data_IF_980230009928
#
_entry.id   IF_980230009928
#
_cell.length_a   1.000
_cell.length_b   1.000
_cell.length_c   1.000
_cell.angle_alpha   90.00
_cell.angle_beta   90.00
_cell.angle_gamma   90.00
#
_symmetry.space_group_name_H-M   'P 1'
#
loop_
_entity.id
_entity.type
_entity.pdbx_description
1 polymer ?
#
# COMPACT_ATOMS: atom_id res chain seq x y z
N UNK A 1 2.82 -30.98 9.25
CA UNK A 1 2.33 -29.75 8.17
C UNK A 1 3.29 -28.42 9.54
N UNK A 2 3.77 -27.56 9.49
CA UNK A 2 3.81 -26.15 10.15
C UNK A 2 3.21 -25.39 10.68
N UNK A 3 1.84 -25.43 9.23
CA UNK A 3 0.87 -24.62 9.54
C UNK A 3 0.20 -25.58 9.25
N UNK A 4 -1.25 -25.25 9.52
CA UNK A 4 -2.58 -25.90 9.55
C UNK A 4 -3.50 -24.76 9.96
N UNK A 5 -3.96 -24.45 8.61
CA UNK A 5 -4.75 -22.91 9.15
C UNK A 5 -6.20 -23.27 10.05
N UNK A 6 -6.93 -24.12 8.98
CA UNK A 6 -8.42 -24.93 9.33
C UNK A 6 -7.89 -24.79 11.13
N UNK A 7 -7.54 -25.76 11.58
CA UNK A 7 -7.37 -26.05 13.10
C UNK A 7 -6.72 -25.07 14.13
N UNK A 8 -5.93 -24.46 13.53
CA UNK A 8 -5.37 -22.83 14.36
C UNK A 8 -6.67 -22.23 14.61
N UNK A 9 -7.20 -21.89 13.63
CA UNK A 9 -8.03 -21.06 13.22
C UNK A 9 -10.04 -21.58 14.25
N UNK A 10 -9.89 -22.77 14.25
CA UNK A 10 -10.91 -23.16 15.48
C UNK A 10 -10.58 -23.05 16.63
N UNK A 11 -8.91 -22.91 17.21
CA UNK A 11 -8.39 -23.05 18.21
C UNK A 11 -8.54 -21.42 18.89
N UNK A 12 -8.03 -20.60 18.04
CA UNK A 12 -8.51 -19.03 18.00
C UNK A 12 -9.88 -18.41 18.35
N UNK A 13 -11.23 -19.59 18.03
CA UNK A 13 -12.54 -19.35 18.56
C UNK A 13 -12.65 -19.61 19.60
N UNK A 14 -11.96 -20.99 20.00
CA UNK A 14 -12.05 -21.53 21.46
C UNK A 14 -11.57 -20.53 22.30
N UNK A 15 -10.46 -19.20 21.57
CA UNK A 15 -9.93 -18.88 22.62
C UNK A 15 -8.61 -19.92 23.39
N UNK A 16 -8.09 -20.99 22.87
CA UNK A 16 -6.90 -21.89 23.56
C UNK A 16 -6.04 -21.59 22.19
N UNK A 17 -5.79 -20.91 21.62
CA UNK A 17 -4.72 -19.88 20.24
C UNK A 17 -4.64 -18.53 20.50
N UNK A 18 -3.60 -18.15 20.85
CA UNK A 18 -3.38 -16.64 20.58
C UNK A 18 -3.12 -16.07 19.08
N UNK A 19 -3.50 -15.76 18.60
CA UNK A 19 -2.63 -14.92 16.91
C UNK A 19 -1.20 -14.43 16.75
N UNK A 20 -1.04 -13.74 18.35
CA UNK A 20 0.14 -13.08 17.85
C UNK A 20 1.30 -14.02 17.89
N UNK A 21 1.78 -14.70 18.64
CA UNK A 21 2.82 -15.45 18.76
C UNK A 21 2.60 -17.05 17.69
N UNK A 22 0.69 -16.98 17.24
CA UNK A 22 1.28 -18.13 16.13
C UNK A 22 1.87 -17.46 15.10
N UNK A 23 1.37 -16.34 14.98
CA UNK A 23 1.40 -15.33 13.45
C UNK A 23 2.95 -15.07 13.53
N UNK A 24 3.65 -15.02 14.54
CA UNK A 24 5.27 -14.37 14.86
C UNK A 24 6.04 -15.77 14.47
N UNK A 25 5.63 -16.81 14.63
CA UNK A 25 6.15 -18.34 14.35
C UNK A 25 7.01 -18.29 16.24
N UNK A 26 6.53 -18.32 17.20
CA UNK A 26 6.97 -18.38 18.27
C UNK A 26 7.07 -19.07 19.14
N UNK A 27 6.06 -20.30 18.69
CA UNK A 27 5.97 -21.59 19.22
C UNK A 27 6.27 -22.86 18.52
N UNK A 28 7.36 -22.39 17.08
CA UNK A 28 8.07 -23.31 16.45
C UNK A 28 9.35 -22.80 17.21
N UNK A 29 10.00 -24.34 16.81
CA UNK A 29 11.49 -24.32 17.76
C UNK A 29 12.04 -23.33 16.41
N UNK A 30 13.02 -22.50 17.80
CA UNK A 30 14.22 -21.23 16.89
C UNK A 30 15.28 -21.71 15.70
N UNK A 31 15.36 -23.03 15.94
CA UNK A 31 16.31 -23.74 14.94
C UNK A 31 15.94 -24.39 13.86
N UNK A 32 14.18 -24.25 13.48
CA UNK A 32 13.75 -24.24 12.57
C UNK A 32 12.97 -22.99 11.61
N UNK A 33 13.62 -21.93 12.10
CA UNK A 33 13.65 -20.81 11.67
C UNK A 33 14.75 -19.85 10.97
N UNK A 34 14.65 -19.51 9.92
CA UNK A 34 15.79 -18.69 9.45
C UNK A 34 14.95 -17.53 8.99
N UNK A 35 15.85 -16.38 8.13
CA UNK A 35 15.08 -15.33 7.48
C UNK A 35 15.45 -15.45 5.69
N UNK A 36 14.79 -14.90 5.35
CA UNK A 36 14.23 -14.69 4.01
C UNK A 36 15.17 -13.26 3.46
N UNK A 37 15.63 -13.19 2.52
CA UNK A 37 16.48 -12.53 1.54
C UNK A 37 15.57 -11.47 1.64
N UNK A 38 15.79 -9.95 2.51
CA UNK A 38 15.39 -8.81 2.32
C UNK A 38 14.29 -8.68 1.00
N UNK A 39 14.47 -9.06 -0.52
CA UNK A 39 13.70 -8.64 -1.70
C UNK A 39 12.52 -9.41 -1.36
N UNK A 40 12.23 -10.12 -0.16
CA UNK A 40 10.69 -10.98 -0.08
C UNK A 40 9.91 -10.06 1.25
N UNK A 41 10.60 -8.97 1.27
CA UNK A 41 9.86 -8.24 1.98
C UNK A 41 10.52 -6.52 2.23
N UNK A 42 10.41 -6.05 0.82
CA UNK A 42 10.94 -4.56 0.36
C UNK A 42 10.06 -3.45 0.77
N UNK A 43 10.02 -2.56 1.74
CA UNK A 43 8.84 -1.76 2.01
C UNK A 43 9.55 -0.41 1.29
N UNK A 44 8.47 -0.27 0.49
CA UNK A 44 8.62 0.86 -0.55
C UNK A 44 10.25 1.69 -1.57
N UNK A 45 10.87 -0.15 -1.38
CA UNK A 45 11.75 0.14 -2.50
C UNK A 45 11.34 -0.80 -3.73
N UNK A 46 11.69 -0.35 -4.66
CA UNK A 46 10.99 -1.14 -5.86
C UNK A 46 12.02 -1.32 -6.62
N UNK A 47 12.83 -2.56 -7.36
CA UNK A 47 13.73 -2.99 -7.67
C UNK A 47 13.94 -4.09 -8.78
N UNK A 48 15.21 -4.40 -9.36
CA UNK A 48 14.77 -5.39 -10.16
C UNK A 48 14.98 -7.01 -9.45
N UNK A 49 15.81 -6.63 -8.03
CA UNK A 49 15.49 -7.52 -7.10
C UNK A 49 14.19 -8.08 -6.90
N UNK A 50 13.50 -6.93 -6.27
CA UNK A 50 12.32 -6.87 -5.37
C UNK A 50 11.19 -8.42 -5.79
N UNK A 51 11.35 -9.36 -4.81
CA UNK A 51 10.14 -10.52 -5.35
C UNK A 51 8.70 -10.31 -4.29
N UNK A 52 8.89 -8.97 -3.23
CA UNK A 52 7.30 -9.02 -2.94
C UNK A 52 7.36 -7.34 -2.46
N UNK A 53 6.56 -6.09 -3.14
CA UNK A 53 6.73 -5.12 -2.51
C UNK A 53 5.89 -5.19 -1.67
N UNK A 54 6.19 -4.21 -0.64
CA UNK A 54 5.20 -3.58 0.59
C UNK A 54 5.44 -2.19 0.40
N UNK A 55 3.63 -1.57 0.34
CA UNK A 55 3.53 0.21 -0.03
C UNK A 55 3.10 0.31 1.39
N UNK A 56 3.95 0.63 2.31
CA UNK A 56 3.76 0.84 3.63
C UNK A 56 3.38 2.56 3.42
N UNK A 57 4.28 3.82 2.48
CA UNK A 57 3.91 4.98 3.18
C UNK A 57 2.83 5.35 2.70
N UNK A 58 1.65 5.49 3.60
CA UNK A 58 -0.05 6.25 3.40
C UNK A 58 0.35 7.35 2.83
N UNK A 59 1.20 8.62 3.21
CA UNK A 59 1.20 9.65 2.47
C UNK A 59 1.41 9.50 0.59
N UNK A 60 1.78 8.83 -0.08
CA UNK A 60 2.72 8.43 -1.12
C UNK A 60 1.60 7.22 -2.12
N UNK A 61 0.79 6.90 -1.63
CA UNK A 61 -0.17 5.84 -2.58
C UNK A 61 0.01 6.33 -3.77
N UNK A 62 0.53 5.58 -4.70
CA UNK A 62 -0.25 6.00 -5.91
C UNK A 62 -1.15 6.40 -6.54
N UNK A 63 -2.14 5.57 -6.43
CA UNK A 63 -3.35 6.18 -6.96
C UNK A 63 -4.16 7.40 -6.15
N UNK A 64 -3.24 7.81 -4.96
CA UNK A 64 -4.04 8.78 -3.80
C UNK A 64 -2.96 10.42 -4.43
N UNK A 65 -1.90 10.45 -5.32
CA UNK A 65 -1.36 11.50 -5.55
C UNK A 65 -1.93 13.15 -5.96
N UNK A 66 -2.01 13.84 -5.63
CA UNK A 66 -2.92 15.31 -5.14
C UNK A 66 -4.12 15.44 -5.14
N UNK A 67 -4.79 14.21 -4.24
CA UNK A 67 -5.83 14.46 -3.76
C UNK A 67 -5.97 14.65 -2.11
N UNK A 68 -6.96 15.52 -1.41
CA UNK A 68 -7.19 15.86 0.44
C UNK A 68 -6.53 14.96 1.29
N UNK A 69 -5.54 14.86 2.33
CA UNK A 69 -5.91 14.18 3.17
C UNK A 69 -7.05 13.44 3.63
N UNK A 70 -7.28 12.48 4.04
CA UNK A 70 -8.13 11.79 4.47
C UNK A 70 -8.33 10.80 5.47
N UNK A 71 -6.91 10.36 6.48
CA UNK A 71 -6.76 9.79 7.60
C UNK A 71 -5.97 10.76 8.64
N UNK A 72 -6.04 10.55 9.43
CA UNK A 72 -5.83 11.33 10.94
C UNK A 72 -4.05 10.98 10.82
N UNK A 73 -3.45 12.00 11.03
CA UNK A 73 -1.78 11.81 11.33
C UNK A 73 -2.34 10.96 12.99
N UNK A 74 -0.87 10.52 13.54
CA UNK A 74 -0.84 10.32 14.86
C UNK A 74 -0.64 11.48 15.75
N UNK A 75 -1.43 11.68 16.63
CA UNK A 75 -1.56 12.47 17.43
C UNK A 75 -0.48 12.19 18.59
N UNK A 76 0.21 11.17 18.72
CA UNK A 76 1.05 10.70 19.49
C UNK A 76 3.20 11.36 19.23
N UNK A 77 2.53 13.10 19.65
CA UNK A 77 4.09 14.32 19.85
C UNK A 77 4.67 13.85 21.01
N UNK A 78 5.41 12.81 21.02
CA UNK A 78 6.47 12.66 22.51
C UNK A 78 6.78 13.47 22.83
N UNK A 79 7.55 14.11 21.94
CA UNK A 79 7.96 15.29 22.03
C UNK A 79 8.28 16.26 22.75
N UNK A 80 6.76 16.91 21.90
CA UNK A 80 6.07 18.29 22.40
C UNK A 80 5.26 18.25 22.36
N UNK A 81 4.32 18.00 23.84
CA UNK A 81 3.00 18.15 23.79
C UNK A 81 2.14 19.28 23.79
N UNK A 82 2.28 20.46 23.28
CA UNK A 82 1.34 21.70 22.74
C UNK A 82 0.93 21.20 21.20
N UNK A 83 1.85 20.55 20.64
CA UNK A 83 1.40 20.05 18.88
C UNK A 83 0.27 19.41 19.09
N UNK A 84 0.87 18.42 20.26
CA UNK A 84 -0.98 17.04 19.85
C UNK A 84 -2.01 18.32 20.52
N UNK A 85 -2.15 19.16 21.06
CA UNK A 85 -3.17 20.50 21.96
C UNK A 85 -3.77 21.36 20.31
N UNK A 86 -2.43 21.66 19.49
CA UNK A 86 -3.13 22.25 18.45
C UNK A 86 -3.44 21.75 17.32
N UNK A 87 -3.12 20.34 17.12
CA UNK A 87 -3.54 19.27 16.62
C UNK A 87 -5.65 19.36 16.49
N UNK A 88 -5.54 18.64 17.76
CA UNK A 88 -6.65 18.39 18.65
C UNK A 88 -7.85 19.89 18.70
N UNK A 89 -7.39 20.73 18.98
CA UNK A 89 -8.14 22.42 18.27
C UNK A 89 -8.58 22.33 16.73
N UNK A 90 -7.66 21.83 15.82
CA UNK A 90 -7.57 22.25 15.13
C UNK A 90 -8.59 21.85 14.28
N UNK A 91 -8.67 20.03 14.34
CA UNK A 91 -10.05 18.76 14.12
C UNK A 91 -11.05 19.45 14.59
N UNK A 92 -11.59 20.06 15.84
CA UNK A 92 -12.81 20.53 16.48
C UNK A 92 -13.13 21.49 16.07
N UNK A 93 -12.29 22.67 15.45
CA UNK A 93 -12.40 24.10 14.76
C UNK A 93 -12.84 24.02 13.71
N UNK A 94 -12.26 22.90 13.02
CA UNK A 94 -12.48 22.77 11.24
C UNK A 94 -12.03 21.56 10.95
N UNK A 95 -12.99 20.17 11.39
CA UNK A 95 -13.12 19.08 10.47
C UNK A 95 -11.71 18.55 10.53
N UNK A 96 -12.07 17.27 10.75
CA UNK A 96 -11.06 15.91 11.07
C UNK A 96 -10.03 16.06 9.86
N UNK A 97 -10.07 16.60 8.41
CA UNK A 97 -8.78 16.93 7.64
C UNK A 97 -8.24 18.23 7.17
N UNK A 98 -9.11 18.97 7.94
CA UNK A 98 -8.81 20.27 7.46
C UNK A 98 -6.87 20.85 7.72
N UNK A 99 -6.97 21.48 7.08
CA UNK A 99 -5.23 21.64 6.36
C UNK A 99 -4.18 20.52 7.08
N UNK A 100 -4.48 19.19 6.41
CA UNK A 100 -3.57 18.40 6.46
C UNK A 100 -3.16 18.44 5.02
N UNK A 101 -3.16 19.04 4.40
CA UNK A 101 -2.71 19.43 2.77
C UNK A 101 -3.18 17.68 2.31
N UNK A 102 -2.50 17.86 1.41
CA UNK A 102 -2.73 16.30 -0.14
C UNK A 102 -1.72 15.38 0.03
N UNK A 103 -1.93 14.09 -0.19
CA UNK A 103 -1.34 13.42 -0.88
C UNK A 103 -0.21 14.18 -1.47
N UNK A 104 1.27 12.98 -1.34
CA UNK A 104 1.99 13.29 -2.44
C UNK A 104 2.40 12.10 -3.62
N UNK A 105 3.48 12.70 -4.40
CA UNK A 105 3.67 11.82 -5.49
C UNK A 105 4.80 10.87 -4.15
N UNK A 106 4.79 9.44 -4.55
CA UNK A 106 5.97 8.58 -4.44
C UNK A 106 7.38 9.19 -5.11
N UNK A 107 8.56 8.99 -3.81
CA UNK A 107 9.73 9.55 -4.54
C UNK A 107 10.12 8.38 -5.68
N UNK A 108 9.91 7.18 -5.63
CA UNK A 108 9.89 6.20 -6.20
C UNK A 108 9.06 6.06 -7.32
N UNK A 109 9.14 6.44 -8.79
CA UNK A 109 7.89 6.31 -9.80
C UNK A 109 8.06 5.28 -10.03
N UNK A 110 8.98 3.94 -9.84
CA UNK A 110 8.01 2.74 -10.90
C UNK A 110 6.95 2.27 -9.30
N UNK A 111 6.93 2.78 -8.98
CA UNK A 111 5.64 2.09 -7.77
C UNK A 111 4.33 3.00 -8.78
N UNK A 112 4.36 4.01 -8.69
CA UNK A 112 3.08 4.13 -10.08
C UNK A 112 3.17 3.74 -11.06
N UNK A 113 4.22 3.38 -11.75
CA UNK A 113 3.76 3.11 -13.06
C UNK A 113 3.87 1.51 -12.79
N UNK A 114 4.08 0.88 -11.95
CA UNK A 114 3.78 -0.47 -11.53
C UNK A 114 2.25 -0.33 -11.36
N UNK A 115 1.62 0.12 -10.41
CA UNK A 115 0.34 0.36 -9.87
C UNK A 115 -0.88 0.64 -11.29
N UNK A 116 -0.44 1.65 -12.06
CA UNK A 116 -0.91 2.21 -13.25
C UNK A 116 -0.99 0.68 -14.15
N UNK A 117 -0.25 0.23 -13.94
CA UNK A 117 0.27 -1.10 -15.17
C UNK A 117 -0.56 -2.04 -14.94
N UNK A 118 -0.81 -2.49 -13.87
CA UNK A 118 -2.00 -3.40 -13.35
C UNK A 118 -3.12 -2.63 -13.45
N UNK A 119 -3.51 -1.72 -12.95
CA UNK A 119 -4.62 -0.97 -13.47
C UNK A 119 -5.14 -1.27 -14.68
N UNK A 120 -4.52 -0.72 -15.55
CA UNK A 120 -4.19 -0.83 -17.60
C UNK A 120 -4.66 -2.34 -17.64
N UNK A 121 -3.81 -3.32 -17.39
CA UNK A 121 -3.91 -4.12 -17.45
C UNK A 121 -5.76 -4.93 -17.11
N UNK A 122 -6.09 -4.38 -16.34
CA UNK A 122 -7.64 -4.93 -15.68
C UNK A 122 -8.77 -4.18 -15.87
N UNK A 123 -8.32 -3.15 -16.81
CA UNK A 123 -9.42 -2.17 -17.58
C UNK A 123 -9.38 -2.54 -19.17
N UNK A 124 -8.53 -3.07 -19.66
CA UNK A 124 -8.06 -4.09 -21.03
C UNK A 124 -8.47 -4.99 -20.63
N UNK A 125 -8.65 -6.04 -19.67
CA UNK A 125 -9.59 -7.33 -19.87
C UNK A 125 -10.83 -7.22 -18.77
N UNK A 126 -11.37 -5.95 -18.91
CA UNK A 126 -12.82 -5.31 -18.53
C UNK A 126 -13.08 -5.98 -17.45
N UNK A 127 -12.08 -6.30 -16.17
CA UNK A 127 -12.04 -6.19 -14.95
C UNK A 127 -12.98 -4.73 -14.33
N UNK A 128 -12.51 -4.05 -14.48
CA UNK A 128 -12.47 -2.92 -14.20
C UNK A 128 -13.16 -1.86 -15.42
N UNK A 129 -14.12 -1.14 -14.94
CA UNK A 129 -14.71 -0.12 -16.15
C UNK A 129 -14.41 1.32 -16.05
N UNK A 130 -14.20 1.78 -17.23
CA UNK A 130 -13.84 3.52 -17.21
C UNK A 130 -14.71 4.08 -16.23
N UNK A 131 -16.05 3.33 -16.30
CA UNK A 131 -17.56 4.06 -15.83
C UNK A 131 -17.10 4.03 -14.13
N UNK A 132 -16.65 2.93 -13.62
CA UNK A 132 -16.17 2.68 -12.12
C UNK A 132 -14.79 3.66 -11.72
N UNK A 133 -14.02 3.76 -12.41
CA UNK A 133 -12.81 5.11 -12.71
C UNK A 133 -13.46 6.85 -12.41
N UNK A 134 -14.06 6.89 -13.12
CA UNK A 134 -14.95 7.69 -13.04
C UNK A 134 -15.55 8.43 -11.98
N UNK A 135 -16.37 7.40 -11.19
CA UNK A 135 -16.89 7.18 -9.98
C UNK A 135 -16.22 7.26 -8.56
N UNK A 136 -14.91 6.32 -8.79
CA UNK A 136 -13.66 7.02 -7.90
C UNK A 136 -13.32 7.88 -7.86
N UNK A 137 -13.22 8.71 -9.02
CA UNK A 137 -12.22 9.67 -8.76
C UNK A 137 -13.59 11.00 -8.68
N UNK A 138 -14.24 10.54 -8.99
CA UNK A 138 -15.40 11.96 -8.54
C UNK A 138 -15.65 11.70 -6.56
N UNK A 139 -15.36 10.89 -5.84
CA UNK A 139 -15.56 10.54 -4.58
C UNK A 139 -14.06 11.36 -3.75
N UNK A 140 -12.93 11.03 -5.19
CA UNK A 140 -11.52 11.31 -3.96
C UNK A 140 -10.99 10.23 -3.55
N UNK A 141 -11.64 8.92 -4.41
CA UNK A 141 -11.02 7.84 -3.76
C UNK A 141 -9.52 7.08 -4.91
N UNK A 142 -10.03 7.90 -6.35
CA UNK A 142 -9.03 7.76 -6.97
C UNK A 142 -8.23 9.29 -7.59
N UNK A 143 -7.26 9.50 -7.77
CA UNK A 143 -6.95 11.08 -8.38
C UNK A 143 -7.84 11.08 -9.32
N UNK A 144 -7.55 12.08 -10.24
CA UNK A 144 -8.72 12.70 -10.73
C UNK A 144 -7.97 12.88 -12.56
N UNK A 145 -6.55 12.74 -12.20
CA UNK A 145 -5.91 12.54 -13.54
C UNK A 145 -5.44 11.33 -13.27
N UNK A 146 -5.95 9.87 -12.75
CA UNK A 146 -6.08 8.77 -13.37
C UNK A 146 -5.84 8.32 -14.50
N UNK A 147 -7.29 8.18 -15.60
CA UNK A 147 -7.33 7.84 -16.82
C UNK A 147 -6.45 8.47 -17.76
N UNK A 148 -5.59 9.77 -17.25
CA UNK A 148 -4.31 10.43 -18.41
C UNK A 148 -3.30 9.74 -18.06
N UNK A 149 -2.85 9.19 -16.65
CA UNK A 149 -1.81 8.98 -16.49
C UNK A 149 -1.66 7.31 -17.16
N UNK A 150 -2.76 6.65 -16.81
CA UNK A 150 -2.79 4.83 -17.43
C UNK A 150 -2.78 4.98 -18.80
N UNK A 151 -3.14 6.57 -19.78
CA UNK A 151 -3.21 6.36 -20.79
C UNK A 151 -1.20 6.43 -21.47
N UNK A 152 -0.93 7.12 -20.09
CA UNK A 152 0.92 7.64 -20.11
C UNK A 152 1.58 5.82 -20.20
N UNK A 153 0.92 5.24 -19.18
CA UNK A 153 1.46 3.92 -18.34
C UNK A 153 1.86 3.19 -19.51
N UNK A 154 3.14 2.45 -19.92
CA UNK A 154 3.56 1.10 -20.59
C UNK A 154 2.76 0.46 -20.32
N UNK A 155 2.74 -0.39 -21.10
CA UNK A 155 2.40 -2.39 -20.43
C UNK A 155 3.30 -3.02 -20.16
N UNK A 156 2.51 -3.65 -18.80
CA UNK A 156 3.24 -4.38 -18.05
C UNK A 156 4.25 -5.86 -19.15
N UNK A 157 5.31 -5.83 -18.73
CA UNK A 157 5.52 -7.33 -19.40
C UNK A 157 5.06 -8.37 -19.04
N UNK A 158 4.28 -9.59 -20.03
CA UNK A 158 3.80 -10.67 -19.42
C UNK A 158 5.05 -11.12 -18.13
N UNK A 159 4.29 -11.99 -17.40
CA UNK A 159 4.79 -13.44 -16.27
C UNK A 159 5.47 -14.18 -17.57
N UNK A 160 6.75 -14.49 -16.40
CA UNK A 160 7.03 -14.05 -15.65
C UNK A 160 8.08 -13.09 -15.48
N UNK A 161 8.51 -12.29 -16.38
CA UNK A 161 9.30 -11.37 -16.62
C UNK A 161 8.86 -9.99 -15.39
N UNK A 162 9.92 -9.50 -15.49
CA UNK A 162 9.49 -8.64 -13.70
C UNK A 162 9.23 -7.30 -14.23
N UNK A 163 8.24 -6.62 -13.97
CA UNK A 163 7.72 -5.61 -14.26
C UNK A 163 8.51 -4.21 -14.79
N UNK A 164 9.70 -4.02 -13.97
CA UNK A 164 10.86 -3.20 -14.24
C UNK A 164 11.72 -3.69 -15.50
N UNK A 165 11.16 -4.71 -15.98
CA UNK A 165 12.08 -4.69 -17.34
C UNK A 165 12.00 -4.42 -18.42
N UNK A 166 10.54 -3.79 -18.38
CA UNK A 166 9.84 -3.41 -19.55
C UNK A 166 10.54 -1.61 -19.73
N UNK A 167 10.93 -1.19 -18.43
CA UNK A 167 11.53 0.12 -18.30
C UNK A 167 13.05 0.37 -18.49
N UNK A 168 13.62 -0.99 -18.22
CA UNK A 168 15.26 -0.65 -18.03
C UNK A 168 15.03 -0.82 -19.75
N UNK A 169 14.84 -1.49 -20.75
CA UNK A 169 15.32 -1.64 -21.85
C UNK A 169 14.62 -0.30 -22.64
N UNK A 170 13.63 0.67 -22.04
CA UNK A 170 13.46 2.24 -22.84
C UNK A 170 14.52 2.98 -22.55
N UNK A 171 15.39 2.90 -21.37
CA UNK A 171 16.32 4.16 -20.94
C UNK A 171 17.67 4.09 -20.99
#
# INVERSE_FOLDING_TARGET
THWDAEKKFEAMFDFTQDYQPWICLKEEPRESLDFFEPEWNDFDKFTLQTKMLHTTRRKTQPWKTGLPTDWRPAERFRLFPPAAWVMRARRKLFGEYAFLGNYKQHPDRNQETFFFGLLKECVEQGKITEEFLRNEMAQNHVRHDALEILAQTPDLPPAPLHPLTAISQAA
#
